data_IF_823777493076
#
_entry.id   IF_823777493076
#
_cell.length_a   1.000
_cell.length_b   1.000
_cell.length_c   1.000
_cell.angle_alpha   90.00
_cell.angle_beta   90.00
_cell.angle_gamma   90.00
#
_symmetry.space_group_name_H-M   'P 1'
#
loop_
_entity.id
_entity.type
_entity.pdbx_description
1 polymer ?
#
# COMPACT_ATOMS: atom_id res chain seq x y z
N UNK A 1 -14.33 -4.02 12.48
CA UNK A 1 -14.52 -4.88 11.34
C UNK A 1 -14.70 -6.28 11.84
N UNK A 2 -12.79 -6.88 11.79
CA UNK A 2 -12.82 -8.21 12.28
C UNK A 2 -13.61 -8.47 13.58
N UNK A 3 -13.83 -7.85 14.73
CA UNK A 3 -14.01 -8.18 16.06
C UNK A 3 -15.68 -8.03 15.86
N UNK A 4 -16.51 -7.32 14.54
CA UNK A 4 -17.98 -7.05 14.57
C UNK A 4 -18.46 -7.66 13.64
N UNK A 5 -17.50 -8.94 13.31
CA UNK A 5 -18.06 -9.85 11.66
C UNK A 5 -18.45 -9.14 10.85
N UNK A 6 -17.96 -7.84 10.44
CA UNK A 6 -18.36 -6.62 9.32
C UNK A 6 -17.26 -7.57 8.02
N UNK A 7 -16.16 -8.68 8.18
CA UNK A 7 -15.98 -9.10 6.99
C UNK A 7 -16.55 -10.09 6.19
N UNK A 8 -15.66 -10.14 4.76
CA UNK A 8 -16.42 -11.37 4.16
C UNK A 8 -15.72 -12.79 4.54
N UNK A 9 -15.94 -13.23 5.52
CA UNK A 9 -15.77 -14.55 5.17
C UNK A 9 -15.60 -16.02 4.10
N UNK A 10 -16.96 -15.67 3.53
CA UNK A 10 -16.66 -16.48 2.35
C UNK A 10 -16.01 -16.46 1.46
N UNK A 11 -15.88 -15.24 1.13
CA UNK A 11 -14.77 -14.62 0.08
C UNK A 11 -13.30 -15.00 0.35
N UNK A 12 -13.12 -14.72 1.13
CA UNK A 12 -11.80 -14.57 1.94
C UNK A 12 -11.65 -16.52 1.94
N UNK A 13 -12.17 -16.91 2.17
CA UNK A 13 -11.80 -18.35 2.39
C UNK A 13 -11.89 -18.87 0.97
N UNK A 14 -12.59 -18.45 -0.01
CA UNK A 14 -12.49 -19.14 -1.75
C UNK A 14 -11.47 -18.43 -2.21
N UNK A 15 -10.93 -17.12 -1.89
CA UNK A 15 -10.11 -16.83 -3.13
C UNK A 15 -9.03 -15.79 -2.12
N UNK A 16 -8.36 -16.34 -1.72
CA UNK A 16 -7.49 -15.32 -0.44
C UNK A 16 -6.57 -16.88 0.26
N UNK A 17 -5.38 -16.04 0.43
CA UNK A 17 -4.33 -17.11 1.42
C UNK A 17 -3.46 -16.38 2.61
N UNK A 18 -3.84 -16.89 3.42
CA UNK A 18 -2.74 -16.23 4.46
C UNK A 18 -4.11 -15.41 5.60
N UNK A 19 -5.04 -14.98 5.73
CA UNK A 19 -5.91 -14.44 5.75
C UNK A 19 -6.59 -14.78 7.46
N UNK A 20 -6.30 -15.89 7.61
CA UNK A 20 -6.53 -16.83 8.79
C UNK A 20 -5.94 -18.17 8.77
N UNK A 21 -5.73 -19.04 9.72
CA UNK A 21 -5.37 -19.90 9.78
C UNK A 21 -6.12 -21.05 9.07
N UNK A 22 -6.98 -20.76 8.46
CA UNK A 22 -7.33 -22.34 7.36
C UNK A 22 -7.14 -21.62 6.54
N UNK A 23 -6.88 -21.00 5.87
CA UNK A 23 -6.50 -20.36 4.73
C UNK A 23 -4.65 -20.16 4.55
N UNK A 24 -4.18 -20.51 5.92
CA UNK A 24 -2.77 -20.62 5.89
C UNK A 24 -2.07 -21.92 5.50
N UNK A 25 -1.15 -21.22 4.70
CA UNK A 25 -0.60 -22.41 4.03
C UNK A 25 0.38 -23.22 4.73
N UNK A 26 0.54 -24.82 4.56
CA UNK A 26 0.54 -26.08 5.27
C UNK A 26 2.15 -25.57 5.97
N UNK A 27 2.89 -25.05 5.90
CA UNK A 27 4.46 -24.75 5.53
C UNK A 27 5.10 -23.37 6.46
N UNK A 28 3.69 -22.44 6.77
CA UNK A 28 3.58 -21.36 7.26
C UNK A 28 3.95 -21.52 8.78
N UNK A 29 4.35 -20.47 9.85
CA UNK A 29 3.98 -21.17 10.76
C UNK A 29 2.80 -20.20 11.37
N UNK A 30 2.61 -21.21 13.16
CA UNK A 30 1.33 -21.06 13.61
C UNK A 30 0.78 -19.26 13.76
N UNK A 31 -0.70 -18.65 13.75
CA UNK A 31 -0.37 -17.26 13.74
C UNK A 31 0.36 -16.87 12.17
N UNK A 32 1.04 -16.98 12.19
CA UNK A 32 1.39 -16.37 10.64
C UNK A 32 0.27 -15.38 9.41
N UNK A 33 -0.66 -15.36 10.06
CA UNK A 33 -1.31 -15.17 9.25
C UNK A 33 -2.13 -13.73 9.26
N UNK A 34 -2.46 -12.83 8.67
CA UNK A 34 -2.85 -11.72 8.67
C UNK A 34 -3.74 -11.23 9.88
N UNK A 35 -5.04 -12.13 10.33
CA UNK A 35 -5.67 -11.72 11.13
C UNK A 35 -5.16 -12.26 12.62
N UNK A 36 -3.89 -12.98 12.81
CA UNK A 36 -3.38 -12.67 13.89
C UNK A 36 -2.43 -11.44 14.35
N UNK A 37 -1.89 -11.03 13.43
CA UNK A 37 -0.98 -9.97 13.37
C UNK A 37 -2.47 -8.86 13.80
N UNK A 38 -3.13 -8.63 13.37
CA UNK A 38 -3.88 -7.14 13.56
C UNK A 38 -4.58 -7.56 15.15
N UNK A 39 -5.16 -8.73 15.45
CA UNK A 39 -5.77 -9.15 16.82
C UNK A 39 -4.40 -8.90 17.98
N UNK A 40 -3.59 -9.13 17.96
CA UNK A 40 -1.99 -9.19 18.59
C UNK A 40 -1.83 -10.23 18.99
N UNK A 41 -2.02 -11.38 18.26
CA UNK A 41 -1.73 -13.01 18.17
C UNK A 41 -0.28 -13.31 17.75
N UNK A 42 -0.03 -12.63 16.84
CA UNK A 42 1.47 -12.77 16.54
C UNK A 42 2.98 -12.69 17.06
N UNK A 43 3.86 -11.98 16.41
CA UNK A 43 5.32 -12.38 17.31
C UNK A 43 5.50 -10.85 18.12
N UNK A 44 4.69 -9.52 17.75
CA UNK A 44 4.65 -8.30 18.01
C UNK A 44 3.88 -8.58 19.19
N UNK A 45 2.44 -9.44 19.59
CA UNK A 45 1.97 -9.57 20.76
C UNK A 45 1.07 -8.60 20.52
N UNK A 46 1.24 -7.32 19.94
CA UNK A 46 0.05 -5.83 20.09
C UNK A 46 -0.99 -5.86 18.80
N UNK A 47 -2.69 -5.70 19.86
CA UNK A 47 -3.42 -5.48 19.26
C UNK A 47 -3.60 -4.26 18.50
N UNK A 48 -3.91 -4.50 17.16
CA UNK A 48 -3.96 -2.94 16.39
C UNK A 48 -5.68 -2.45 17.05
N UNK A 49 -5.42 -2.06 17.93
CA UNK A 49 -7.13 -1.96 18.35
C UNK A 49 -7.49 -0.13 17.44
N UNK A 50 -8.78 0.65 18.07
CA UNK A 50 -8.60 1.90 17.28
C UNK A 50 -7.96 2.76 18.66
N UNK A 51 -7.87 2.53 19.29
CA UNK A 51 -6.91 3.14 20.43
C UNK A 51 -5.43 3.23 19.83
N UNK A 52 -5.02 2.10 20.20
CA UNK A 52 -4.07 2.36 19.31
C UNK A 52 -3.95 3.07 18.14
N UNK A 53 -4.08 2.87 17.12
CA UNK A 53 -4.21 3.66 16.26
C UNK A 53 -4.72 5.08 16.26
N UNK A 54 -5.46 5.49 17.08
CA UNK A 54 -5.90 7.13 17.53
C UNK A 54 -4.57 7.52 18.01
N UNK A 55 -3.81 6.77 18.76
CA UNK A 55 -2.32 7.29 19.43
C UNK A 55 -1.43 7.64 18.53
N UNK A 56 -1.23 6.88 17.26
CA UNK A 56 -0.18 7.14 16.29
C UNK A 56 -0.58 7.98 15.23
N UNK A 57 -2.13 7.62 14.78
CA UNK A 57 -2.38 8.78 13.90
C UNK A 57 -3.29 10.00 14.10
N UNK A 58 -3.05 9.95 15.27
CA UNK A 58 -4.30 11.26 15.74
C UNK A 58 -5.78 11.29 15.40
N UNK A 59 -5.81 10.43 14.73
CA UNK A 59 -7.72 10.45 14.47
C UNK A 59 -8.47 9.78 15.81
N UNK A 60 -9.41 10.39 16.14
CA UNK A 60 -10.48 10.33 17.38
C UNK A 60 -10.45 8.64 17.17
N UNK A 61 -10.90 7.78 17.85
CA UNK A 61 -11.07 6.78 18.29
C UNK A 61 -12.50 6.40 17.58
N UNK A 62 -13.43 7.20 17.77
CA UNK A 62 -14.84 6.79 17.24
C UNK A 62 -15.26 7.39 15.77
N UNK A 63 -14.13 8.16 14.99
CA UNK A 63 -13.65 8.34 13.33
C UNK A 63 -13.43 7.08 13.02
N UNK A 64 -12.38 6.48 13.81
CA UNK A 64 -12.10 4.92 13.01
C UNK A 64 -12.94 4.29 13.41
N UNK A 65 -13.79 4.23 14.10
CA UNK A 65 -14.67 3.05 14.06
C UNK A 65 -15.57 2.99 13.14
N UNK A 66 -16.25 4.27 13.17
CA UNK A 66 -17.37 4.91 12.02
C UNK A 66 -16.74 4.89 10.90
N UNK A 67 -15.84 4.80 10.54
CA UNK A 67 -15.26 4.80 9.03
C UNK A 67 -15.40 3.17 8.89
N UNK A 68 -14.88 2.83 9.34
CA UNK A 68 -14.27 1.32 9.90
C UNK A 68 -16.05 0.32 9.42
N UNK A 69 -16.94 0.53 9.66
CA UNK A 69 -18.62 0.41 10.03
C UNK A 69 -18.78 0.53 8.84
N UNK A 70 -18.72 1.74 8.16
CA UNK A 70 -19.60 2.65 6.71
C UNK A 70 -18.89 1.69 5.56
N UNK A 71 -16.94 1.26 6.08
CA UNK A 71 -16.76 0.75 4.90
C UNK A 71 -17.06 -1.06 4.71
N UNK A 72 -17.22 -1.68 5.81
CA UNK A 72 -17.53 -2.95 6.18
C UNK A 72 -19.32 -3.47 5.76
N UNK A 73 -19.80 -1.63 5.81
CA UNK A 73 -21.31 -2.47 5.72
C UNK A 73 -21.94 -1.51 4.24
N UNK A 74 -21.40 -0.90 3.91
CA UNK A 74 -21.02 -0.54 2.03
C UNK A 74 -20.99 -1.63 1.44
N UNK A 75 -21.74 -2.10 0.37
CA UNK A 75 -22.39 -2.97 -0.81
C UNK A 75 -22.64 -2.39 -1.87
N UNK A 76 -21.96 -1.89 -3.28
CA UNK A 76 -20.80 -2.29 -3.33
C UNK A 76 -19.52 -0.94 -2.65
N UNK A 77 -18.54 -1.49 -2.10
CA UNK A 77 -17.63 -0.28 -1.58
C UNK A 77 -16.37 -0.45 -2.61
N UNK A 78 -16.01 0.78 -3.19
CA UNK A 78 -14.78 1.15 -3.84
C UNK A 78 -13.64 1.57 -3.45
N UNK A 79 -12.44 1.15 -2.91
CA UNK A 79 -11.77 1.76 -2.18
C UNK A 79 -10.23 2.04 -3.27
N UNK A 80 -9.75 2.89 -3.68
CA UNK A 80 -8.83 3.41 -4.50
C UNK A 80 -7.81 4.08 -4.18
N UNK A 81 -6.36 4.03 -3.95
CA UNK A 81 -5.32 4.98 -3.68
C UNK A 81 -4.94 5.49 -4.84
N UNK A 82 -4.48 6.51 -4.53
CA UNK A 82 -3.86 7.60 -5.65
C UNK A 82 -2.25 7.25 -5.48
N UNK A 83 -1.50 7.63 -6.23
CA UNK A 83 -0.30 7.15 -6.39
C UNK A 83 0.77 8.91 -5.19
N UNK A 84 -0.02 9.02 -4.20
CA UNK A 84 0.81 9.49 -3.06
C UNK A 84 1.43 8.60 -1.91
N UNK A 85 0.39 7.59 -1.86
CA UNK A 85 1.15 6.73 -0.50
C UNK A 85 2.14 5.83 -0.85
N UNK A 86 2.23 5.52 -1.51
CA UNK A 86 3.28 4.64 -2.14
C UNK A 86 4.69 5.20 -2.36
N UNK A 87 4.93 6.71 -2.14
CA UNK A 87 6.02 7.44 -2.27
C UNK A 87 6.86 7.83 -1.24
N UNK A 88 6.89 6.73 -0.37
CA UNK A 88 6.80 7.18 0.87
C UNK A 88 7.77 6.03 1.07
N UNK A 89 9.14 6.08 2.46
CA UNK A 89 9.55 5.17 3.31
C UNK A 89 8.00 3.93 3.30
N UNK A 90 8.34 2.33 3.50
CA UNK A 90 7.37 1.82 3.59
C UNK A 90 5.70 1.94 2.68
N UNK A 91 6.10 1.94 1.60
CA UNK A 91 5.12 2.78 1.00
C UNK A 91 4.17 1.71 0.39
N UNK A 92 5.32 0.54 0.39
CA UNK A 92 4.62 -1.23 -0.01
C UNK A 92 3.57 -1.60 0.67
N UNK A 93 3.91 -1.31 2.34
CA UNK A 93 3.52 -1.69 3.19
C UNK A 93 1.98 -1.13 2.92
N UNK A 94 1.92 0.37 2.96
CA UNK A 94 0.37 1.13 2.95
C UNK A 94 -0.17 0.93 2.07
N UNK A 95 0.77 0.75 0.60
CA UNK A 95 -0.27 0.26 -0.34
C UNK A 95 -1.44 -1.32 -0.31
N UNK A 96 -0.23 -2.24 0.19
CA UNK A 96 -1.18 -3.53 0.70
C UNK A 96 -1.86 -3.14 1.77
N UNK A 97 -1.80 -2.68 2.97
CA UNK A 97 -2.68 -2.25 4.00
C UNK A 97 -4.22 -1.92 3.04
N UNK A 98 -3.93 -0.61 2.31
CA UNK A 98 -5.58 -0.05 1.53
C UNK A 98 -5.91 -1.49 0.83
N UNK A 99 -5.29 -2.26 0.50
CA UNK A 99 -5.98 -3.04 -1.00
C UNK A 99 -6.80 -4.30 -0.01
N UNK A 100 -6.08 -4.35 1.69
CA UNK A 100 -6.57 -5.33 2.31
C UNK A 100 -8.32 -5.16 2.05
N UNK A 101 -8.26 -3.83 2.44
CA UNK A 101 -9.82 -3.17 2.86
C UNK A 101 -11.21 -3.47 1.73
N UNK A 102 -10.93 -3.17 0.52
CA UNK A 102 -11.82 -4.16 0.05
C UNK A 102 -12.28 -5.59 -0.22
N UNK A 103 -10.47 -6.45 0.19
CA UNK A 103 -10.87 -7.86 -0.11
C UNK A 103 -11.33 -8.45 1.13
N UNK A 104 -11.07 -7.69 2.02
CA UNK A 104 -12.01 -7.86 3.64
C UNK A 104 -13.11 -8.07 3.39
N UNK A 105 -13.62 -6.84 2.52
CA UNK A 105 -14.88 -6.94 2.62
C UNK A 105 -16.07 -7.53 1.02
N UNK A 106 -14.92 -8.33 0.42
CA UNK A 106 -15.59 -9.24 -0.53
C UNK A 106 -16.07 -7.80 -1.89
N UNK A 107 -15.47 -6.94 -1.97
CA UNK A 107 -15.81 -5.81 -2.95
C UNK A 107 -14.46 -6.38 -4.05
N UNK A 108 -13.81 -7.13 -4.05
CA UNK A 108 -12.87 -7.00 -5.55
C UNK A 108 -13.78 -7.98 -6.75
N UNK A 109 -13.49 -7.27 -7.82
CA UNK A 109 -14.26 -8.30 -8.75
C UNK A 109 -15.76 -8.24 -9.27
N UNK A 110 -16.67 -7.15 -8.68
CA UNK A 110 -17.54 -6.97 -8.83
C UNK A 110 -18.32 -5.13 -9.25
N UNK A 111 -19.38 -5.54 -10.06
CA UNK A 111 -19.86 -4.62 -10.49
C UNK A 111 -19.78 -3.04 -9.15
N UNK A 112 -19.52 -2.04 -9.72
CA UNK A 112 -19.42 -0.42 -8.23
C UNK A 112 -18.06 -0.94 -7.66
N UNK A 113 -17.83 -2.25 -7.37
CA UNK A 113 -16.27 -2.23 -6.39
C UNK A 113 -15.10 -2.26 -6.92
N UNK A 114 -14.20 -2.70 -6.52
CA UNK A 114 -12.91 -2.58 -6.82
C UNK A 114 -12.35 -3.82 -7.72
N UNK A 115 -11.81 -3.49 -9.08
CA UNK A 115 -10.77 -4.82 -9.98
C UNK A 115 -9.67 -5.08 -9.62
N UNK A 116 -9.10 -4.60 -8.17
CA UNK A 116 -8.14 -5.20 -7.90
C UNK A 116 -6.28 -4.18 -8.46
N UNK A 117 -7.15 -3.88 -9.38
CA UNK A 117 -6.22 -2.27 -10.36
C UNK A 117 -6.08 -1.08 -9.55
N UNK A 118 -5.38 -0.22 -10.27
CA UNK A 118 -5.45 1.33 -9.92
C UNK A 118 -6.62 1.85 -10.47
N UNK A 119 -6.58 3.08 -10.75
CA UNK A 119 -7.49 4.17 -10.99
C UNK A 119 -7.58 3.74 -11.86
N UNK A 120 -8.23 3.97 -12.89
CA UNK A 120 -8.69 4.34 -14.83
C UNK A 120 -7.54 2.96 -14.79
N UNK A 121 -7.71 1.89 -14.47
CA UNK A 121 -7.04 0.19 -14.88
C UNK A 121 -8.38 -0.78 -14.70
N UNK A 122 -8.80 -1.24 -15.73
CA UNK A 122 -10.17 -2.35 -15.56
C UNK A 122 -9.16 -4.34 -16.11
N UNK A 123 -7.93 -3.78 -16.23
CA UNK A 123 -7.24 -5.09 -16.79
C UNK A 123 -5.90 -5.31 -15.86
N UNK A 124 -5.52 -6.68 -15.33
CA UNK A 124 -4.01 -6.37 -14.85
C UNK A 124 -3.40 -6.38 -16.08
N UNK A 125 -2.38 -5.39 -16.05
CA UNK A 125 -1.17 -5.27 -16.87
C UNK A 125 -0.16 -4.33 -16.37
N UNK A 126 1.02 -5.23 -16.19
CA UNK A 126 2.37 -4.82 -16.85
C UNK A 126 3.11 -6.01 -16.66
N UNK A 127 3.32 -6.40 -18.23
CA UNK A 127 4.40 -7.51 -18.36
C UNK A 127 5.06 -6.96 -19.69
N UNK A 128 6.45 -6.80 -19.94
CA UNK A 128 7.14 -6.07 -21.09
C UNK A 128 8.28 -6.32 -20.45
N UNK A 129 9.14 -7.21 -20.51
CA UNK A 129 10.59 -6.71 -21.88
C UNK A 129 10.95 -8.20 -22.32
N UNK A 130 11.36 -7.70 -23.64
CA UNK A 130 12.59 -7.90 -23.97
C UNK A 130 12.43 -6.65 -25.00
N UNK A 131 13.64 -5.32 -24.91
CA UNK A 131 14.05 -4.60 -25.83
C UNK A 131 15.57 -5.34 -26.68
N UNK A 132 14.79 -5.45 -28.17
CA UNK A 132 16.21 -5.41 -28.88
C UNK A 132 17.10 -4.50 -29.37
N UNK A 133 18.09 -4.87 -30.14
CA UNK A 133 19.36 -3.82 -30.02
C UNK A 133 19.14 -2.11 -30.92
N UNK A 134 19.68 -1.35 -29.88
CA UNK A 134 19.56 -0.38 -30.67
C UNK A 134 20.42 0.27 -31.56
N UNK A 135 19.77 0.77 -32.64
CA UNK A 135 20.80 1.35 -34.16
C UNK A 135 21.70 1.78 -34.01
N UNK A 136 21.04 3.00 -33.01
CA UNK A 136 22.06 4.24 -33.02
C UNK A 136 22.50 4.28 -31.34
N UNK A 137 23.87 4.77 -31.53
CA UNK A 137 24.83 3.77 -30.21
C UNK A 137 25.37 5.18 -29.21
N UNK A 138 24.38 6.19 -29.19
CA UNK A 138 23.88 7.02 -27.69
C UNK A 138 22.67 7.15 -27.17
N UNK A 139 23.29 6.80 -25.55
CA UNK A 139 22.21 7.04 -24.92
C UNK A 139 22.14 8.25 -24.17
N UNK A 140 21.21 8.94 -24.19
CA UNK A 140 20.93 10.15 -23.08
C UNK A 140 20.46 9.61 -21.61
N UNK A 141 21.82 9.26 -20.81
CA UNK A 141 21.94 9.00 -19.86
C UNK A 141 20.99 9.92 -18.84
N UNK A 142 19.97 9.25 -17.98
CA UNK A 142 19.21 9.60 -17.19
C UNK A 142 19.76 10.27 -16.21
N UNK A 143 21.15 9.52 -15.62
CA UNK A 143 21.99 9.93 -14.46
C UNK A 143 22.99 10.96 -14.79
N UNK A 144 23.58 11.15 -16.77
CA UNK A 144 24.40 12.07 -17.15
C UNK A 144 22.69 13.34 -17.06
N UNK A 145 21.74 13.05 -16.65
CA UNK A 145 20.90 13.84 -17.15
C UNK A 145 20.67 14.99 -15.91
N UNK A 146 19.88 13.72 -14.76
CA UNK A 146 20.45 14.36 -13.23
C UNK A 146 21.45 14.85 -13.03
N UNK A 147 22.91 14.38 -13.32
CA UNK A 147 24.02 14.82 -12.97
C UNK A 147 24.60 16.10 -13.58
N UNK A 148 24.09 16.42 -14.93
CA UNK A 148 23.81 17.66 -15.45
C UNK A 148 22.38 18.85 -14.63
N UNK A 149 21.44 18.23 -13.66
CA UNK A 149 21.02 18.99 -12.74
C UNK A 149 21.64 19.30 -12.04
N UNK A 150 22.06 18.49 -11.63
CA UNK A 150 22.90 18.33 -10.06
C UNK A 150 24.33 18.95 -9.89
N UNK A 151 24.96 18.78 -11.11
CA UNK A 151 26.57 19.72 -10.82
C UNK A 151 25.66 20.98 -11.85
N UNK A 152 24.81 21.25 -12.31
CA UNK A 152 24.13 22.72 -12.48
C UNK A 152 23.86 23.98 -10.59
N UNK A 153 23.68 22.69 -9.90
CA UNK A 153 23.90 23.05 -8.65
C UNK A 153 24.40 23.09 -7.57
N UNK A 154 25.32 24.11 -7.57
CA UNK A 154 26.81 23.81 -7.00
C UNK A 154 26.12 24.02 -5.50
N UNK A 155 25.85 22.92 -4.39
CA UNK A 155 25.91 23.02 -2.94
C UNK A 155 26.83 22.35 -2.59
N UNK A 156 28.19 23.02 -2.19
CA UNK A 156 28.07 23.10 -0.51
C UNK A 156 29.80 23.81 -0.12
N UNK A 157 29.55 24.85 0.40
CA UNK A 157 30.28 25.66 1.13
C UNK A 157 30.05 26.31 2.34
N UNK A 158 28.70 25.76 3.25
CA UNK A 158 28.45 25.57 4.59
C UNK A 158 28.07 26.25 5.19
N UNK A 159 27.70 27.68 3.81
CA UNK A 159 27.16 28.77 4.31
C UNK A 159 25.80 29.27 3.13
N UNK A 160 24.75 28.96 3.75
CA UNK A 160 23.09 29.08 3.11
C UNK A 160 22.88 30.80 2.32
N UNK A 161 23.92 31.23 2.16
CA UNK A 161 23.68 32.80 1.37
C UNK A 161 24.61 33.34 0.99
N UNK A 162 25.93 32.22 0.57
CA UNK A 162 26.46 32.54 -0.69
C UNK A 162 25.90 32.30 -2.67
N UNK A 163 25.66 33.04 -3.23
CA UNK A 163 25.55 32.71 -4.64
C UNK A 163 26.79 32.86 -5.16
N UNK A 164 26.91 32.15 -6.42
CA UNK A 164 28.05 31.68 -7.27
C UNK A 164 28.45 33.32 -8.16
N UNK A 165 29.49 33.41 -7.93
CA UNK A 165 29.78 34.62 -9.01
C UNK A 165 31.03 36.12 -8.67
N UNK A 166 30.70 35.98 -7.15
CA UNK A 166 31.65 37.43 -6.45
C UNK A 166 32.72 36.64 -6.26
N UNK A 167 34.14 37.28 -6.74
CA UNK A 167 35.62 37.25 -6.07
C UNK A 167 35.55 38.26 -5.68
#
# INVERSE_FOLDING_TARGET
MINENLVDQPFLDKYCVGYDEKTLPADAPKNGHYKAYILGEGDDKTAKTPQWASQITGIPVDRIIKLAREIGTAKPAYICQGWGPQRQANGELTARAIAMLPILTGNVGISGGNSGARESTYTITIERLPVLDNPVVQNVNLLLQLDRCYRSWPANDGNPRRRPGQR
#
